data_IF_768020411026
#
_entry.id   IF_768020411026
#
_cell.length_a   1.000
_cell.length_b   1.000
_cell.length_c   1.000
_cell.angle_alpha   90.00
_cell.angle_beta   90.00
_cell.angle_gamma   90.00
#
_symmetry.space_group_name_H-M   'P 1'
#
loop_
_entity.id
_entity.type
_entity.pdbx_description
1 polymer ?
#
# COMPACT_ATOMS: atom_id res chain seq x y z
N UNK A 1 8.92 2.52 -9.75
CA UNK A 1 7.97 2.66 -10.67
C UNK A 1 6.82 2.22 -11.50
N UNK A 2 6.63 0.87 -11.01
CA UNK A 2 5.81 -0.08 -11.18
C UNK A 2 4.36 -0.02 -10.08
N UNK A 3 4.58 0.68 -9.02
CA UNK A 3 3.65 0.98 -7.83
C UNK A 3 2.11 1.56 -8.46
N UNK A 4 2.24 2.86 -9.48
CA UNK A 4 1.23 3.38 -9.89
C UNK A 4 0.40 2.37 -10.18
N UNK A 5 1.12 1.85 -11.76
CA UNK A 5 0.57 1.06 -12.82
C UNK A 5 -0.56 -0.38 -11.99
N UNK A 6 -0.04 -0.83 -10.95
CA UNK A 6 -0.51 -2.01 -9.95
C UNK A 6 -2.08 -1.08 -9.44
N UNK A 7 -1.98 0.24 -9.06
CA UNK A 7 -2.95 0.99 -8.65
C UNK A 7 -3.89 1.19 -9.39
N UNK A 8 -3.34 1.65 -10.79
CA UNK A 8 -4.55 2.17 -11.70
C UNK A 8 -5.18 0.89 -12.43
N UNK A 9 -4.86 -0.29 -12.30
CA UNK A 9 -5.54 -1.72 -12.53
C UNK A 9 -6.57 -1.93 -11.50
N UNK A 10 -6.21 -1.56 -9.92
CA UNK A 10 -7.50 -2.03 -8.97
C UNK A 10 -8.13 -0.89 -9.36
N UNK A 11 -8.41 0.11 -9.32
CA UNK A 11 -8.96 1.71 -9.81
C UNK A 11 -9.92 1.24 -10.76
N UNK A 12 -9.34 0.97 -11.69
CA UNK A 12 -9.72 0.10 -12.59
C UNK A 12 -10.71 -0.86 -12.59
N UNK A 13 -10.53 -1.54 -12.39
CA UNK A 13 -11.69 -3.13 -11.91
C UNK A 13 -12.38 -2.51 -10.87
N UNK A 14 -12.45 -1.57 -9.89
CA UNK A 14 -13.18 -1.33 -8.96
C UNK A 14 -14.40 -0.71 -9.93
N UNK A 15 -14.08 0.21 -10.95
CA UNK A 15 -14.83 1.04 -11.67
C UNK A 15 -15.60 0.10 -12.64
N UNK A 16 -14.73 -0.50 -13.17
CA UNK A 16 -15.91 -1.71 -14.18
C UNK A 16 -16.78 -2.72 -13.09
N UNK A 17 -16.21 -2.65 -12.10
CA UNK A 17 -17.17 -3.76 -11.00
C UNK A 17 -18.29 -2.72 -10.93
N UNK A 18 -18.30 -1.18 -10.41
CA UNK A 18 -19.39 -0.80 -9.82
C UNK A 18 -20.12 -0.16 -11.08
N UNK A 19 -19.63 0.06 -12.16
CA UNK A 19 -20.51 0.90 -13.19
C UNK A 19 -22.20 0.37 -13.72
N UNK A 20 -21.94 -1.16 -13.18
CA UNK A 20 -22.88 -1.93 -13.83
C UNK A 20 -24.23 -2.01 -12.67
N UNK A 21 -24.21 -1.42 -11.49
CA UNK A 21 -24.59 -1.49 -10.47
C UNK A 21 -25.99 -0.79 -10.50
N UNK A 22 -26.83 -1.33 -10.19
CA UNK A 22 -28.27 -0.92 -9.78
C UNK A 22 -28.51 0.36 -9.56
N UNK A 23 -27.70 1.13 -8.75
CA UNK A 23 -27.81 2.50 -8.17
C UNK A 23 -26.98 3.37 -8.88
N UNK A 24 -26.21 2.95 -9.76
CA UNK A 24 -25.50 3.95 -11.69
C UNK A 24 -26.38 3.95 -12.34
N UNK A 25 -27.18 2.54 -12.75
CA UNK A 25 -28.27 2.43 -13.70
C UNK A 25 -29.47 3.44 -13.45
N UNK A 26 -29.68 3.45 -12.22
CA UNK A 26 -30.89 4.41 -11.84
C UNK A 26 -29.97 5.93 -11.93
N UNK A 27 -29.08 6.08 -11.38
CA UNK A 27 -28.53 7.41 -11.69
C UNK A 27 -28.79 8.00 -13.07
N UNK A 28 -28.00 6.88 -13.97
CA UNK A 28 -28.40 7.54 -15.48
C UNK A 28 -29.80 7.29 -15.75
N UNK A 29 -30.89 6.86 -15.34
CA UNK A 29 -32.22 6.62 -15.96
C UNK A 29 -32.71 8.15 -15.56
N UNK A 30 -32.57 8.49 -14.28
CA UNK A 30 -32.84 9.55 -13.71
C UNK A 30 -31.98 11.18 -14.75
N UNK A 31 -31.26 11.00 -15.48
CA UNK A 31 -30.36 12.10 -16.67
C UNK A 31 -29.12 12.58 -15.90
N UNK A 32 -28.96 11.74 -14.84
CA UNK A 32 -27.48 12.39 -13.90
C UNK A 32 -26.47 12.00 -14.97
N UNK A 33 -25.35 13.04 -14.79
CA UNK A 33 -24.54 13.19 -16.04
C UNK A 33 -23.56 12.69 -15.39
N UNK A 34 -22.46 12.08 -16.44
CA UNK A 34 -21.54 10.78 -16.02
C UNK A 34 -20.57 11.65 -15.06
N UNK A 35 -20.16 12.61 -14.94
CA UNK A 35 -19.12 13.16 -14.21
C UNK A 35 -20.10 13.23 -12.88
N UNK A 36 -20.96 13.64 -12.42
CA UNK A 36 -21.75 13.55 -11.33
C UNK A 36 -21.86 12.05 -10.60
N UNK A 37 -22.20 11.04 -11.31
CA UNK A 37 -22.01 9.26 -11.45
C UNK A 37 -21.10 9.33 -10.93
N UNK A 38 -19.70 9.60 -11.36
CA UNK A 38 -18.14 9.24 -11.25
C UNK A 38 -18.23 9.84 -9.30
N UNK A 39 -18.36 11.40 -9.50
CA UNK A 39 -17.90 12.01 -8.14
C UNK A 39 -18.64 11.41 -7.44
N UNK A 40 -20.22 11.63 -7.31
CA UNK A 40 -21.37 11.26 -6.15
C UNK A 40 -21.49 9.92 -5.60
N UNK A 41 -21.07 9.16 -6.78
CA UNK A 41 -22.14 7.56 -6.65
C UNK A 41 -20.27 6.63 -6.74
N UNK A 42 -19.72 6.89 -7.37
CA UNK A 42 -18.65 5.73 -7.79
C UNK A 42 -17.62 5.89 -7.20
N UNK A 43 -16.87 7.41 -6.56
CA UNK A 43 -15.86 7.80 -6.12
C UNK A 43 -15.87 7.11 -4.68
N UNK A 44 -17.22 7.42 -3.83
CA UNK A 44 -17.81 6.88 -2.29
C UNK A 44 -17.66 5.57 -2.58
N UNK A 45 -18.00 4.75 -2.96
CA UNK A 45 -18.40 3.55 -2.84
C UNK A 45 -16.97 2.89 -3.26
N UNK A 46 -16.06 3.25 -3.85
CA UNK A 46 -15.00 2.27 -4.41
C UNK A 46 -13.46 2.86 -3.22
N UNK A 47 -13.67 4.22 -2.51
CA UNK A 47 -12.96 4.75 -1.22
C UNK A 47 -12.38 3.38 -0.83
N UNK A 48 -13.17 2.62 0.35
CA UNK A 48 -12.64 1.49 1.08
C UNK A 48 -11.40 0.73 0.16
N UNK A 49 -12.20 -0.06 -0.60
CA UNK A 49 -11.04 -1.15 -1.83
C UNK A 49 -9.70 -0.07 -2.13
N UNK A 50 -9.69 0.98 -2.66
CA UNK A 50 -8.83 2.17 -2.45
C UNK A 50 -7.84 2.58 -1.40
N UNK A 51 -8.24 2.72 -0.22
CA UNK A 51 -7.52 2.80 0.84
C UNK A 51 -6.95 1.11 1.49
N UNK A 52 -7.68 0.01 1.12
CA UNK A 52 -7.17 -0.95 1.28
C UNK A 52 -5.78 -1.23 0.70
N UNK A 53 -5.75 -1.16 -0.34
CA UNK A 53 -4.86 -1.43 -2.04
C UNK A 53 -3.65 -0.28 -1.51
N UNK A 54 -3.66 0.78 -0.94
CA UNK A 54 -2.84 1.78 -0.70
C UNK A 54 -2.11 1.29 0.95
N UNK A 55 -2.90 0.98 1.71
CA UNK A 55 -2.10 0.57 2.86
C UNK A 55 -1.31 -1.09 2.97
N UNK A 56 -2.04 -1.99 1.87
CA UNK A 56 -0.96 -3.25 1.61
C UNK A 56 0.23 -2.92 0.83
N UNK A 57 0.25 -1.61 0.19
CA UNK A 57 1.74 -1.04 -0.31
C UNK A 57 2.34 -0.62 -0.09
N UNK A 58 2.35 0.04 1.34
CA UNK A 58 2.94 0.71 2.22
C UNK A 58 4.09 -0.56 2.72
N UNK A 59 4.14 -1.82 3.25
CA UNK A 59 4.84 -2.37 3.37
C UNK A 59 6.05 -3.11 2.26
N UNK A 60 4.93 -3.59 0.97
CA UNK A 60 6.15 -3.43 -0.08
C UNK A 60 7.32 -3.27 -0.43
N UNK A 61 6.76 -1.22 -0.32
CA UNK A 61 7.25 -0.22 -0.98
C UNK A 61 8.32 -0.07 0.24
N UNK A 62 8.24 -0.46 1.95
CA UNK A 62 9.35 0.13 2.85
C UNK A 62 10.46 -1.40 2.66
N UNK A 63 9.76 -2.44 2.28
CA UNK A 63 10.72 -3.85 2.04
C UNK A 63 11.71 -3.36 1.01
N UNK A 64 11.23 -3.21 -0.47
CA UNK A 64 11.73 -2.90 -1.82
C UNK A 64 12.80 -2.12 -1.29
N UNK A 65 12.68 -0.69 -0.67
CA UNK A 65 13.93 0.39 -0.72
C UNK A 65 14.35 -0.31 0.31
N UNK A 66 14.26 -0.98 1.81
CA UNK A 66 15.44 -1.32 2.33
C UNK A 66 16.02 -2.55 1.86
N UNK A 67 15.81 -3.14 1.17
CA UNK A 67 16.24 -4.31 -0.24
C UNK A 67 17.53 -3.56 -1.14
N UNK A 68 16.91 -2.78 -1.61
CA UNK A 68 18.07 -1.67 -2.70
C UNK A 68 18.87 -1.41 -1.66
N UNK A 69 18.75 -0.46 -1.17
CA UNK A 69 19.56 0.30 0.13
C UNK A 69 19.99 -0.91 0.34
N UNK A 70 20.22 -1.81 1.21
CA UNK A 70 21.08 -2.97 1.89
C UNK A 70 21.77 -3.37 0.13
N UNK A 71 21.39 -3.05 -0.89
CA UNK A 71 22.60 -3.79 -2.35
C UNK A 71 23.56 -2.64 -2.70
N UNK A 72 23.24 -1.45 -1.84
CA UNK A 72 23.92 -0.30 -1.90
C UNK A 72 23.09 0.38 -3.14
N UNK A 73 21.88 0.01 -4.18
CA UNK A 73 21.39 0.99 -5.06
C UNK A 73 20.43 1.89 -4.33
N UNK A 74 20.33 2.02 -2.60
CA UNK A 74 19.52 2.88 -2.38
C UNK A 74 19.59 4.43 -2.38
N UNK A 75 19.05 5.02 -0.99
CA UNK A 75 19.73 6.39 -0.57
C UNK A 75 21.55 6.39 -0.60
N UNK A 76 21.78 7.34 -0.76
CA UNK A 76 23.38 8.28 -1.03
C UNK A 76 23.21 8.56 0.65
N UNK A 77 24.66 8.92 0.71
CA UNK A 77 25.08 9.42 1.99
C UNK A 77 24.72 10.76 1.66
N UNK A 78 24.05 11.84 2.40
CA UNK A 78 24.49 11.94 4.09
C UNK A 78 23.16 11.14 4.17
N UNK A 79 22.04 10.87 3.09
CA UNK A 79 20.67 9.89 3.79
C UNK A 79 21.10 8.55 4.47
N UNK A 80 20.58 8.35 5.52
CA UNK A 80 20.14 7.02 5.84
C UNK A 80 19.17 6.42 5.99
N UNK A 81 18.88 5.22 5.52
CA UNK A 81 17.84 4.44 5.56
C UNK A 81 18.18 3.20 6.62
N UNK A 82 16.91 2.16 7.09
CA UNK A 82 16.96 0.87 7.55
C UNK A 82 18.31 0.19 7.13
N UNK A 83 17.61 0.30 5.44
CA UNK A 83 18.79 -0.27 4.75
C UNK A 83 19.96 -0.55 4.52
N UNK A 84 20.59 1.13 4.56
CA UNK A 84 21.77 1.50 4.48
C UNK A 84 22.45 0.83 5.75
N UNK A 85 21.95 1.15 6.78
CA UNK A 85 22.80 1.21 8.16
C UNK A 85 22.36 -1.06 7.94
N UNK A 86 21.79 -1.25 7.40
CA UNK A 86 21.72 -3.32 7.73
C UNK A 86 23.58 -3.37 6.35
N UNK A 87 23.82 -2.45 5.66
CA UNK A 87 24.93 -2.37 4.64
C UNK A 87 26.24 -2.27 5.30
N UNK A 88 26.09 -1.14 6.16
CA UNK A 88 26.97 -0.79 6.54
C UNK A 88 27.55 -1.58 7.89
N UNK A 89 26.39 -2.33 8.56
CA UNK A 89 27.04 -3.36 9.96
C UNK A 89 27.72 -4.45 9.67
N UNK A 90 27.44 -4.84 7.76
CA UNK A 90 27.71 -6.16 7.12
C UNK A 90 29.50 -6.74 6.99
N UNK A 91 30.24 -5.67 7.38
CA UNK A 91 32.25 -5.62 7.29
C UNK A 91 31.83 -6.19 8.84
N UNK A 92 31.34 -5.71 9.71
CA UNK A 92 31.11 -6.38 11.17
C UNK A 92 30.35 -6.91 11.81
N UNK A 93 29.89 -7.67 10.79
CA UNK A 93 28.75 -8.70 11.70
C UNK A 93 29.38 -9.70 12.98
N UNK A 94 30.74 -10.24 12.54
CA UNK A 94 31.36 -11.26 13.44
C UNK A 94 31.62 -10.50 14.80
N UNK A 95 32.04 -9.29 14.61
CA UNK A 95 32.28 -8.57 16.02
C UNK A 95 31.34 -7.85 16.77
N UNK A 96 30.20 -7.31 15.99
CA UNK A 96 29.47 -6.54 16.34
C UNK A 96 28.02 -6.89 15.82
N UNK A 97 27.48 -7.86 16.01
CA UNK A 97 26.50 -8.51 15.56
C UNK A 97 24.94 -7.68 15.89
N UNK A 98 25.23 -6.72 16.91
CA UNK A 98 23.83 -5.96 17.28
C UNK A 98 23.65 -4.61 16.13
N UNK A 99 24.77 -4.52 15.16
CA UNK A 99 24.70 -3.44 14.68
C UNK A 99 23.85 -3.55 13.19
N UNK A 100 23.71 -5.16 12.76
CA UNK A 100 22.66 -5.60 11.74
C UNK A 100 21.43 -5.92 12.39
N UNK A 101 21.75 -6.15 13.62
CA UNK A 101 19.80 -6.60 14.89
C UNK A 101 19.32 -5.91 14.56
N UNK A 102 19.44 -4.61 15.07
CA UNK A 102 19.12 -3.80 15.34
C UNK A 102 18.39 -2.35 14.16
N UNK A 103 18.71 -2.26 13.08
CA UNK A 103 17.90 -2.06 11.93
C UNK A 103 17.29 -3.25 11.11
N UNK A 104 17.50 -4.34 11.27
CA UNK A 104 17.06 -5.47 10.98
C UNK A 104 15.45 -5.81 11.76
N UNK A 105 15.22 -5.09 12.78
CA UNK A 105 14.38 -5.59 13.92
C UNK A 105 13.60 -4.53 13.64
N UNK A 106 13.59 -3.42 13.68
CA UNK A 106 13.11 -2.17 13.03
C UNK A 106 12.53 -1.90 11.56
N UNK A 107 12.79 -2.77 10.57
CA UNK A 107 12.37 -3.09 9.24
C UNK A 107 11.00 -4.19 9.95
N UNK A 108 10.95 -5.13 10.14
CA UNK A 108 10.72 -6.27 10.69
C UNK A 108 9.03 -5.97 11.76
N UNK A 109 9.98 -4.82 12.53
CA UNK A 109 8.37 -4.80 13.41
C UNK A 109 7.84 -3.51 12.72
N UNK A 110 8.43 -2.87 11.72
CA UNK A 110 7.38 -1.70 11.12
C UNK A 110 6.69 -2.54 10.10
N UNK A 111 6.91 -3.29 9.61
CA UNK A 111 6.66 -4.54 8.05
C UNK A 111 5.04 -5.18 9.02
N UNK A 112 5.75 -5.52 10.01
CA UNK A 112 4.52 -6.40 10.74
C UNK A 112 3.69 -5.15 11.14
N UNK A 113 3.54 -4.32 11.42
CA UNK A 113 2.67 -3.32 12.15
C UNK A 113 1.82 -2.63 11.17
N UNK A 114 2.44 -2.34 9.53
CA UNK A 114 1.49 -2.16 8.52
C UNK A 114 1.31 -3.57 8.08
N UNK A 115 1.54 -4.56 8.36
CA UNK A 115 0.63 -5.81 7.28
C UNK A 115 -0.85 -5.61 8.40
N UNK A 116 -0.61 -5.82 10.10
CA UNK A 116 -1.68 -5.80 10.80
C UNK A 116 -2.75 -4.69 10.40
N UNK A 117 -2.33 -3.37 10.23
CA UNK A 117 -3.30 -2.10 10.35
C UNK A 117 -3.76 -2.49 8.97
N UNK A 118 -2.80 -2.75 7.96
CA UNK A 118 -3.87 -3.27 6.27
C UNK A 118 -4.73 -4.34 6.65
N UNK A 119 -4.53 -5.23 7.65
CA UNK A 119 -5.40 -6.01 6.97
C UNK A 119 -7.02 -5.84 8.14
N UNK A 120 -6.31 -5.00 9.24
CA UNK A 120 -7.93 -4.56 10.17
C UNK A 120 -8.60 -3.56 9.46
N UNK A 121 -7.50 -2.80 9.03
CA UNK A 121 -8.45 -1.83 7.78
C UNK A 121 -9.49 -2.45 6.44
N UNK A 122 -8.92 -3.43 5.68
CA UNK A 122 -9.81 -4.48 4.96
C UNK A 122 -10.74 -5.37 5.46
N UNK A 123 -10.62 -5.70 6.98
CA UNK A 123 -12.13 -5.88 7.49
C UNK A 123 -13.03 -4.85 7.84
N UNK A 124 -12.23 -3.86 8.08
CA UNK A 124 -13.46 -2.62 8.56
C UNK A 124 -14.01 -2.74 7.21
N UNK A 125 -13.64 -2.38 6.35
CA UNK A 125 -13.96 -1.88 4.83
C UNK A 125 -14.85 -3.27 4.09
N UNK A 126 -14.85 -4.32 4.76
CA UNK A 126 -15.53 -5.94 4.29
C UNK A 126 -17.08 -5.43 4.22
N UNK A 127 -17.60 -5.23 3.05
CA UNK A 127 -19.30 -5.23 3.56
C UNK A 127 -19.75 -6.31 3.98
N UNK A 128 -19.17 -7.76 3.79
CA UNK A 128 -19.80 -8.77 4.26
C UNK A 128 -19.81 -9.13 5.53
N UNK A 129 -18.76 -8.52 6.47
CA UNK A 129 -18.84 -8.77 7.66
C UNK A 129 -19.87 -7.76 8.70
N UNK A 130 -20.73 -7.06 7.85
CA UNK A 130 -21.47 -6.51 8.51
C UNK A 130 -23.15 -7.27 8.51
N UNK A 131 -22.73 -8.55 9.31
CA UNK A 131 -24.61 -9.13 9.13
C UNK A 131 -24.54 -8.78 10.91
#
# INVERSE_FOLDING_TARGET
>A
LTYWVRMARIVRGQVLSLKNNEFVLAAKILGASTQRIFIKHLIPNMMGAIMVAIAMQIPNAIFTEAFLSFVGLGVSAPMASWGTLCNDALPGIYVYPYQMLTPAIAISVTILAFNLFSDGLRDAFDPKQRK
#
